data_IF_637187880307
#
_entry.id   IF_637187880307
#
_cell.length_a   1.000
_cell.length_b   1.000
_cell.length_c   1.000
_cell.angle_alpha   90.00
_cell.angle_beta   90.00
_cell.angle_gamma   90.00
#
_symmetry.space_group_name_H-M   'P 1'
#
loop_
_entity.id
_entity.type
_entity.pdbx_description
1 polymer ?
#
# COMPACT_ATOMS: atom_id res chain seq x y z
N UNK A 1 1.10 19.04 23.68
CA UNK A 1 1.01 19.38 22.57
C UNK A 1 2.03 18.56 21.71
N UNK A 2 1.96 17.47 21.51
CA UNK A 2 3.15 16.42 21.01
C UNK A 2 3.76 17.80 19.39
N UNK A 3 4.80 17.70 19.37
CA UNK A 3 5.09 18.57 17.97
C UNK A 3 4.79 17.57 16.56
N UNK A 4 3.97 17.34 16.14
CA UNK A 4 3.83 16.22 14.75
C UNK A 4 4.65 17.13 14.04
N UNK A 5 6.57 15.90 14.03
CA UNK A 5 6.97 16.25 13.50
C UNK A 5 6.66 16.19 11.34
N UNK A 6 6.60 16.90 11.24
CA UNK A 6 6.45 16.61 9.45
C UNK A 6 7.55 16.71 8.99
N UNK A 7 7.26 15.88 7.55
CA UNK A 7 8.42 15.29 6.34
C UNK A 7 8.79 16.41 6.25
N UNK A 8 10.21 16.31 6.07
CA UNK A 8 10.89 17.08 4.97
C UNK A 8 10.61 17.40 3.44
N UNK A 9 9.97 18.67 3.46
CA UNK A 9 9.56 18.99 2.38
C UNK A 9 9.97 18.15 1.11
N UNK A 10 11.40 17.97 0.72
CA UNK A 10 11.90 17.33 -0.19
C UNK A 10 11.61 15.62 -0.53
N UNK A 11 11.53 15.12 1.30
CA UNK A 11 11.33 13.37 1.03
C UNK A 11 9.67 13.26 0.61
N UNK A 12 8.94 14.59 0.88
CA UNK A 12 7.61 14.59 0.40
C UNK A 12 7.24 14.75 -0.85
N UNK A 13 7.88 15.46 -1.60
CA UNK A 13 7.93 15.82 -2.96
C UNK A 13 8.50 14.86 -3.37
N UNK A 14 9.33 13.39 -3.33
CA UNK A 14 9.78 12.53 -3.85
C UNK A 14 8.77 11.24 -2.91
N UNK A 15 7.97 11.01 -2.41
CA UNK A 15 6.76 10.43 -1.95
C UNK A 15 5.86 10.80 -3.15
N UNK A 16 5.38 12.08 -3.07
CA UNK A 16 4.65 12.25 -4.21
C UNK A 16 4.81 12.20 -5.70
N UNK A 17 5.85 12.15 -5.98
CA UNK A 17 6.45 12.08 -7.23
C UNK A 17 6.20 10.54 -7.20
N UNK A 18 7.16 9.54 -6.69
CA UNK A 18 6.99 8.42 -7.18
C UNK A 18 5.41 7.80 -6.63
N UNK A 19 4.50 8.26 -5.59
CA UNK A 19 3.07 7.59 -5.15
C UNK A 19 2.43 7.68 -6.90
N UNK A 20 2.57 9.29 -7.50
CA UNK A 20 2.03 9.64 -8.38
C UNK A 20 2.35 8.99 -9.76
N UNK A 21 3.79 8.67 -10.03
CA UNK A 21 3.97 7.79 -10.92
C UNK A 21 3.89 6.55 -11.54
N UNK A 22 4.24 5.93 -9.87
CA UNK A 22 3.88 4.16 -10.12
C UNK A 22 2.43 4.52 -9.71
N UNK A 23 1.09 4.85 -9.71
CA UNK A 23 0.15 4.61 -9.39
C UNK A 23 -0.47 5.54 -10.49
N UNK A 24 -0.07 5.91 -11.12
CA UNK A 24 -0.26 6.63 -12.92
C UNK A 24 0.11 5.18 -13.90
N UNK A 25 1.00 4.86 -14.22
CA UNK A 25 1.36 3.69 -14.36
C UNK A 25 0.54 2.12 -14.08
N UNK A 26 0.70 1.93 -12.80
CA UNK A 26 -0.76 0.74 -12.49
C UNK A 26 -2.19 1.19 -12.91
N UNK A 27 -2.47 2.32 -12.76
CA UNK A 27 -3.98 2.88 -13.24
C UNK A 27 -3.89 2.67 -14.91
N UNK A 28 -2.76 3.16 -15.56
CA UNK A 28 -2.75 2.94 -17.09
C UNK A 28 -2.98 1.60 -17.53
N UNK A 29 -2.15 0.33 -16.61
CA UNK A 29 -2.43 -1.29 -16.94
C UNK A 29 -3.48 -1.84 -16.91
N UNK A 30 -4.08 -1.02 -15.45
CA UNK A 30 -4.99 -1.52 -15.34
C UNK A 30 -6.61 -1.37 -15.88
N UNK A 31 -6.35 0.39 -16.54
CA UNK A 31 -6.85 0.94 -18.12
C UNK A 31 -6.46 -0.08 -19.15
N UNK A 32 -5.74 -0.73 -19.08
CA UNK A 32 -5.59 -1.65 -20.58
C UNK A 32 -5.68 -2.78 -20.56
N UNK A 33 -5.91 -3.41 -18.95
CA UNK A 33 -6.79 -4.47 -18.73
C UNK A 33 -8.34 -4.28 -18.65
N UNK A 34 -8.64 -3.59 -18.77
CA UNK A 34 -10.09 -2.89 -19.26
C UNK A 34 -10.79 -3.86 -17.92
N UNK A 35 -10.00 -3.48 -16.74
CA UNK A 35 -10.60 -3.69 -15.06
C UNK A 35 -12.07 -2.98 -14.78
N UNK A 36 -12.91 -3.58 -14.41
CA UNK A 36 -13.95 -3.06 -13.66
C UNK A 36 -14.14 -2.83 -12.39
N UNK A 37 -15.02 -1.39 -12.09
CA UNK A 37 -15.10 -1.31 -10.57
C UNK A 37 -15.57 -2.25 -9.72
N UNK A 38 -16.64 -3.51 -10.21
CA UNK A 38 -16.96 -4.43 -9.62
C UNK A 38 -15.52 -5.47 -9.00
N UNK A 39 -14.72 -6.21 -10.10
CA UNK A 39 -13.66 -6.83 -9.93
C UNK A 39 -12.61 -6.39 -8.95
N UNK A 40 -12.38 -4.93 -8.50
CA UNK A 40 -11.83 -3.99 -8.15
C UNK A 40 -12.36 -4.42 -5.91
N UNK A 41 -13.67 -3.53 -6.48
CA UNK A 41 -14.22 -3.81 -5.34
C UNK A 41 -14.27 -4.91 -4.25
N UNK A 42 -14.65 -6.40 -5.49
CA UNK A 42 -14.62 -7.40 -4.88
C UNK A 42 -13.64 -7.96 -3.87
N UNK A 43 -12.45 -7.61 -4.77
CA UNK A 43 -11.09 -7.40 -4.70
C UNK A 43 -10.68 -7.24 -3.71
N UNK A 44 -11.09 -6.12 -2.98
CA UNK A 44 -10.85 -5.11 -1.55
C UNK A 44 -11.44 -5.93 -0.76
N UNK A 45 -13.31 -6.09 -0.87
CA UNK A 45 -14.12 -6.53 -0.19
C UNK A 45 -13.69 -7.97 0.55
N UNK A 46 -12.83 -9.30 -0.32
CA UNK A 46 -12.44 -10.02 -0.46
C UNK A 46 -10.86 -10.44 0.69
N UNK A 47 -9.96 -9.31 0.79
CA UNK A 47 -9.46 -9.48 1.62
C UNK A 47 -9.36 -9.42 3.26
N UNK A 48 -8.55 -10.30 3.53
CA UNK A 48 -9.17 -10.88 4.94
C UNK A 48 -8.98 -9.31 5.99
N UNK A 49 -9.79 -9.53 7.15
CA UNK A 49 -9.51 -8.02 8.29
C UNK A 49 -8.22 -7.84 8.92
N UNK A 50 -7.50 -8.96 9.30
CA UNK A 50 -6.28 -9.27 9.67
C UNK A 50 -5.17 -8.86 8.94
N UNK A 51 -5.40 -8.55 7.73
CA UNK A 51 -4.56 -8.28 6.57
C UNK A 51 -4.37 -6.56 6.48
N UNK A 52 -5.94 -6.18 6.23
CA UNK A 52 -6.57 -4.34 6.45
C UNK A 52 -6.00 -4.21 7.67
N UNK A 53 -5.49 -4.99 8.73
CA UNK A 53 -4.91 -4.61 9.88
C UNK A 53 -3.45 -3.83 10.05
N UNK A 54 -3.09 -5.51 8.96
CA UNK A 54 -1.41 -5.39 8.81
C UNK A 54 -1.01 -4.14 8.09
N UNK A 55 -1.64 -3.81 6.91
CA UNK A 55 -1.60 -3.09 6.05
C UNK A 55 -1.52 -1.46 6.48
N UNK A 56 -2.42 -1.49 7.67
CA UNK A 56 -2.40 0.13 8.25
C UNK A 56 -1.75 0.28 9.44
N UNK A 57 -1.07 -1.20 10.39
CA UNK A 57 0.29 -1.41 10.83
C UNK A 57 1.38 -0.69 9.99
N UNK A 58 1.99 -1.27 9.01
CA UNK A 58 3.03 -1.24 8.04
C UNK A 58 2.83 0.31 7.32
N UNK A 59 1.86 0.89 7.23
CA UNK A 59 1.54 2.40 6.93
C UNK A 59 2.24 3.30 8.15
N UNK A 60 1.35 3.07 9.29
CA UNK A 60 1.74 3.80 10.67
C UNK A 60 3.36 3.60 11.07
N UNK A 61 3.97 2.08 10.77
CA UNK A 61 5.56 2.15 10.50
C UNK A 61 5.97 2.64 9.39
N UNK A 62 5.86 2.92 8.35
CA UNK A 62 6.42 3.60 6.96
C UNK A 62 6.67 5.25 7.35
N UNK A 63 5.41 5.77 7.85
CA UNK A 63 5.43 7.34 8.37
C UNK A 63 6.04 7.19 9.51
N UNK A 64 5.95 6.07 10.84
CA UNK A 64 7.15 6.74 12.13
C UNK A 64 8.35 6.54 11.49
N UNK A 65 9.06 5.47 10.42
CA UNK A 65 10.07 5.68 10.18
C UNK A 65 10.76 6.94 9.30
N UNK A 66 10.42 7.90 8.38
CA UNK A 66 10.56 8.90 7.48
C UNK A 66 10.58 9.59 8.78
N UNK A 67 10.31 9.58 10.04
CA UNK A 67 10.44 11.00 11.46
C UNK A 67 11.10 10.17 12.05
N UNK A 68 10.55 9.10 13.13
CA UNK A 68 12.37 8.94 13.93
C UNK A 68 13.14 7.47 13.70
N UNK A 69 14.39 7.52 14.40
CA UNK A 69 15.00 6.58 14.76
C UNK A 69 15.50 5.16 13.94
N UNK A 70 14.57 4.81 12.60
CA UNK A 70 14.88 3.50 12.29
C UNK A 70 15.73 3.97 11.15
N UNK A 71 15.33 4.88 10.60
CA UNK A 71 16.17 5.37 9.12
C UNK A 71 17.18 5.67 9.70
N UNK A 72 17.86 5.88 11.17
CA UNK A 72 18.89 6.28 11.73
C UNK A 72 20.15 5.00 12.05
N UNK A 73 19.31 4.17 12.70
CA UNK A 73 20.24 3.05 13.18
C UNK A 73 20.59 1.68 11.51
N UNK A 74 20.06 1.93 10.52
CA UNK A 74 20.24 1.33 9.70
C UNK A 74 20.63 1.97 8.41
N UNK A 75 20.11 3.35 7.79
CA UNK A 75 20.37 4.60 6.73
C UNK A 75 21.70 4.70 7.01
N UNK A 76 21.93 5.28 8.24
CA UNK A 76 23.71 5.68 8.76
C UNK A 76 24.66 4.58 8.78
N UNK A 77 24.40 3.35 8.70
CA UNK A 77 25.25 2.19 9.12
C UNK A 77 25.48 1.52 7.77
N UNK A 78 24.78 1.74 7.04
CA UNK A 78 24.79 1.00 5.64
C UNK A 78 24.60 1.92 4.77
N UNK A 79 24.55 3.25 4.63
CA UNK A 79 23.99 4.42 3.51
C UNK A 79 23.13 3.79 2.50
N UNK A 80 22.00 3.08 3.13
CA UNK A 80 20.67 2.90 2.33
C UNK A 80 20.07 4.60 2.73
N UNK A 81 19.41 5.12 1.40
CA UNK A 81 18.24 6.01 1.72
C UNK A 81 17.25 5.27 2.04
N UNK A 82 16.34 6.53 3.21
CA UNK A 82 15.22 6.65 3.17
C UNK A 82 14.66 5.92 2.53
N UNK A 83 14.53 6.94 1.39
CA UNK A 83 13.12 6.32 0.35
C UNK A 83 13.61 5.13 -0.74
N UNK A 84 14.84 4.41 -0.11
CA UNK A 84 15.00 3.04 -1.02
C UNK A 84 14.32 2.07 -0.16
N UNK A 85 14.45 2.51 1.28
CA UNK A 85 13.93 1.72 2.82
C UNK A 85 12.24 1.55 2.49
N UNK A 86 11.38 2.81 1.99
CA UNK A 86 9.97 2.67 1.85
C UNK A 86 9.81 2.34 0.98
N UNK A 87 10.61 2.57 -0.23
CA UNK A 87 10.12 1.57 -1.49
C UNK A 87 10.31 -0.45 -1.16
N UNK A 88 11.27 -0.70 -0.18
CA UNK A 88 11.41 -2.09 -0.21
C UNK A 88 10.25 -2.56 0.75
N UNK A 89 9.38 -2.01 1.86
CA UNK A 89 8.26 -1.75 2.38
C UNK A 89 7.27 -1.90 2.14
N UNK A 90 6.88 -1.22 0.72
CA UNK A 90 5.83 -1.21 0.28
C UNK A 90 5.91 -2.54 -0.77
N UNK A 91 7.19 -3.05 -1.73
CA UNK A 91 7.45 -3.78 -2.46
C UNK A 91 7.20 -5.11 -1.39
N UNK A 92 7.42 -5.19 -0.20
CA UNK A 92 7.21 -6.52 0.51
C UNK A 92 5.78 -6.30 0.85
N UNK A 93 4.95 -5.57 1.53
CA UNK A 93 3.48 -5.23 1.42
C UNK A 93 3.04 -5.33 0.12
N UNK A 94 3.16 -5.39 -0.85
CA UNK A 94 2.70 -5.67 -2.12
C UNK A 94 2.51 -7.41 -2.63
N UNK A 95 3.57 -7.87 -2.23
CA UNK A 95 3.70 -9.18 -2.37
C UNK A 95 3.07 -10.15 -1.09
N UNK A 96 3.58 -9.47 0.07
CA UNK A 96 2.39 -10.48 1.51
C UNK A 96 1.35 -9.92 1.02
N UNK A 97 0.11 -8.98 0.81
CA UNK A 97 -1.02 -8.79 0.49
C UNK A 97 -1.56 -9.53 -0.96
N UNK A 98 -0.47 -9.79 -1.91
CA UNK A 98 -0.99 -10.58 -2.87
C UNK A 98 -0.97 -12.13 -1.97
N UNK A 99 -0.06 -12.64 -1.15
CA UNK A 99 0.18 -14.23 -1.47
C UNK A 99 -1.06 -14.31 -0.14
N UNK A 100 -2.01 -12.74 0.53
CA UNK A 100 -2.80 -13.14 1.41
C UNK A 100 -3.95 -13.27 0.43
N UNK A 101 -4.22 -12.43 -0.22
CA UNK A 101 -5.55 -12.63 -1.27
C UNK A 101 -5.50 -14.06 -1.89
N UNK A 102 -4.36 -14.16 -2.55
CA UNK A 102 -4.28 -15.70 -3.25
C UNK A 102 -4.02 -16.87 -3.00
N UNK A 103 -3.46 -16.64 -1.77
CA UNK A 103 -2.68 -17.85 -1.42
C UNK A 103 -1.68 -18.58 -1.87
N UNK A 104 -1.07 -18.07 -3.14
CA UNK A 104 0.11 -18.52 -3.09
C UNK A 104 1.49 -16.97 -3.96
N UNK A 105 2.20 -17.59 -4.48
CA UNK A 105 2.80 -16.50 -5.26
C UNK A 105 3.00 -17.21 -6.72
N UNK A 106 2.59 -16.58 -7.46
CA UNK A 106 2.84 -16.84 -8.88
C UNK A 106 4.42 -15.80 -9.24
N UNK A 107 5.03 -16.39 -10.25
CA UNK A 107 6.19 -15.71 -10.71
C UNK A 107 5.68 -14.71 -12.17
N UNK A 108 4.34 -15.52 -12.52
CA UNK A 108 3.34 -15.13 -13.88
C UNK A 108 2.50 -13.95 -13.47
N UNK A 109 2.57 -12.61 -14.07
CA UNK A 109 1.86 -11.41 -13.78
C UNK A 109 0.32 -11.65 -14.07
N UNK A 110 0.44 -12.51 -15.30
CA UNK A 110 -1.04 -13.29 -15.88
C UNK A 110 -1.76 -14.34 -15.08
N UNK A 111 -1.35 -14.83 -14.46
CA UNK A 111 -2.33 -16.11 -13.33
C UNK A 111 -2.88 -15.32 -12.36
N UNK A 112 -3.23 -14.08 -11.97
CA UNK A 112 -3.83 -13.44 -10.57
C UNK A 112 -4.95 -12.63 -11.61
N UNK A 113 -5.77 -12.71 -10.59
CA UNK A 113 -7.17 -11.90 -11.27
C UNK A 113 -6.29 -10.48 -11.17
N UNK A 114 -6.48 -9.74 -11.92
CA UNK A 114 -6.39 -8.24 -12.35
C UNK A 114 -6.75 -7.38 -11.33
N UNK A 115 -8.18 -7.47 -10.96
CA UNK A 115 -8.90 -6.70 -9.77
C UNK A 115 -7.77 -6.61 -8.54
N UNK A 116 -7.66 -8.35 -8.20
CA UNK A 116 -6.58 -8.66 -7.04
C UNK A 116 -4.93 -7.87 -7.21
N UNK A 117 -4.51 -8.01 -8.41
CA UNK A 117 -3.65 -6.95 -8.52
C UNK A 117 -3.27 -5.43 -8.51
N UNK A 118 -4.89 -4.91 -8.57
CA UNK A 118 -4.93 -3.40 -8.77
C UNK A 118 -5.52 -2.99 -7.26
N UNK A 119 -6.02 -4.09 -6.65
CA UNK A 119 -6.06 -4.08 -5.07
C UNK A 119 -4.69 -3.68 -3.96
N UNK A 120 -4.03 -4.87 -4.57
CA UNK A 120 -2.62 -4.94 -3.98
C UNK A 120 -1.82 -4.29 -4.31
N UNK A 121 -2.12 -3.68 -5.70
CA UNK A 121 -1.22 -2.08 -5.81
C UNK A 121 -1.48 -0.97 -5.06
N UNK A 122 -3.08 -0.95 -5.02
CA UNK A 122 -3.69 0.02 -3.91
C UNK A 122 -2.87 -0.11 -2.62
N UNK A 123 -2.93 -0.64 -1.87
CA UNK A 123 -2.29 -1.00 -0.67
C UNK A 123 -1.11 -0.90 -0.52
N UNK A 124 -0.31 -1.27 -1.36
CA UNK A 124 0.84 -0.81 -1.62
C UNK A 124 1.55 0.81 -1.55
N UNK A 125 0.59 0.84 -2.47
CA UNK A 125 0.75 2.66 -2.75
C UNK A 125 0.46 3.48 -1.78
N UNK A 126 -0.45 2.82 -0.51
CA UNK A 126 -0.70 3.72 0.45
C UNK A 126 -0.11 3.42 1.30
N UNK A 127 1.02 2.32 1.84
CA UNK A 127 1.96 2.39 3.07
C UNK A 127 3.02 3.35 2.64
N UNK A 128 3.56 3.66 1.24
CA UNK A 128 4.24 4.45 0.93
C UNK A 128 3.85 5.84 0.25
N UNK A 129 2.79 6.47 0.23
CA UNK A 129 2.04 7.47 0.42
C UNK A 129 2.74 8.67 1.93
N UNK A 130 3.19 9.69 0.89
CA UNK A 130 3.66 11.17 2.45
C UNK A 130 1.97 10.66 3.03
N UNK A 131 2.05 11.39 4.68
CA UNK A 131 1.77 11.61 5.67
C UNK A 131 -0.03 10.73 5.43
N UNK A 132 0.16 9.53 4.99
CA UNK A 132 -1.02 8.57 5.52
C UNK A 132 -0.90 7.69 7.44
N UNK A 133 -0.28 7.81 7.63
CA UNK A 133 0.25 6.86 9.04
C UNK A 133 -0.55 7.41 9.73
N UNK A 134 -1.31 8.82 10.01
CA UNK A 134 -2.25 9.41 10.76
C UNK A 134 -3.77 8.50 10.81
N UNK A 135 -4.36 8.59 9.39
CA UNK A 135 -5.90 7.76 9.20
C UNK A 135 -6.01 6.62 8.90
N UNK A 136 -7.08 5.54 8.96
CA UNK A 136 -7.43 4.22 8.51
C UNK A 136 -7.88 4.36 6.94
N UNK A 137 -7.57 5.14 6.30
CA UNK A 137 -7.64 4.92 4.78
C UNK A 137 -8.16 3.80 4.03
N UNK A 138 -7.34 2.66 4.11
CA UNK A 138 -7.80 1.22 3.72
C UNK A 138 -8.75 0.31 4.49
N UNK A 139 -8.56 0.74 5.90
CA UNK A 139 -9.88 0.17 6.74
C UNK A 139 -11.16 0.84 6.03
N UNK A 140 -11.12 1.82 5.86
CA UNK A 140 -12.64 2.45 5.75
C UNK A 140 -12.87 2.41 3.91
N UNK A 141 -11.51 2.01 2.95
CA UNK A 141 -11.93 1.42 1.84
C UNK A 141 -12.32 0.02 1.82
N UNK A 142 -12.04 -0.73 2.78
CA UNK A 142 -12.50 -2.16 2.96
C UNK A 142 -13.97 -2.08 3.57
N UNK A 143 -14.27 -1.16 4.48
CA UNK A 143 -15.60 -1.51 5.20
C UNK A 143 -16.48 -0.25 3.56
N UNK A 144 -16.03 -0.10 3.11
CA UNK A 144 -16.70 0.58 2.15
C UNK A 144 -17.20 -0.26 0.98
N UNK A 145 -16.09 -1.24 0.43
CA UNK A 145 -16.37 -2.25 -0.30
C UNK A 145 -17.13 -3.40 0.10
N UNK A 146 -17.22 -3.39 1.86
CA UNK A 146 -17.78 -4.77 2.44
C UNK A 146 -19.27 -4.82 2.07
N UNK A 147 -19.75 -3.49 2.59
CA UNK A 147 -21.03 -2.57 1.95
C UNK A 147 -21.75 -3.05 0.67
N UNK A 148 -20.54 -2.09 -0.51
CA UNK A 148 -20.74 -2.70 -1.54
C UNK A 148 -21.14 -3.52 -2.17
N UNK A 149 -20.97 -5.13 -1.71
CA UNK A 149 -20.70 -6.28 -2.00
C UNK A 149 -21.92 -6.79 -0.73
N UNK A 150 -22.51 -6.18 -0.29
CA UNK A 150 -23.33 -6.71 0.78
C UNK A 150 -22.79 -8.01 1.98
N UNK A 151 -21.66 -7.95 2.11
CA UNK A 151 -20.79 -8.50 2.97
C UNK A 151 -20.45 -10.13 2.83
N UNK A 152 -20.64 -10.17 1.29
CA UNK A 152 -21.11 -11.90 0.70
C UNK A 152 -19.37 -12.67 0.99
N UNK A 153 -18.43 -11.03 1.33
CA UNK A 153 -17.08 -11.89 1.72
C UNK A 153 -16.64 -11.98 2.91
N UNK A 154 -17.32 -11.83 4.12
CA UNK A 154 -17.32 -11.89 5.37
C UNK A 154 -17.52 -13.20 5.97
#
# INVERSE_FOLDING_TARGET
MVDMKKLNNVNYLIKLVLVGLIGGFVLRWATDQNITVNQYVEAVAMTPIYVIIAIEVLDKLSDKMDYEFLGFAYGSKYGVNKVIMSLLIAGIGFVAVLYFMTGTISMTVGAYDTGVLLAAATYALYIVAPETGDDELVAFLWIAATVATGGKYL
#
